data_IF_356349617991
#
_entry.id   IF_356349617991
#
_cell.length_a   1.000
_cell.length_b   1.000
_cell.length_c   1.000
_cell.angle_alpha   90.00
_cell.angle_beta   90.00
_cell.angle_gamma   90.00
#
_symmetry.space_group_name_H-M   'P 1'
#
loop_
_entity.id
_entity.type
_entity.pdbx_description
1 polymer ?
#
# COMPACT_ATOMS: atom_id res chain seq x y z
N UNK A 1 -14.16 -61.49 -20.09
CA UNK A 1 -13.76 -60.43 -20.36
C UNK A 1 -14.09 -58.59 -19.60
N UNK A 2 -15.34 -59.09 -19.78
CA UNK A 2 -16.27 -57.98 -18.61
C UNK A 2 -15.95 -58.06 -16.73
N UNK A 3 -15.66 -59.54 -15.81
CA UNK A 3 -15.75 -59.45 -15.04
C UNK A 3 -14.50 -59.23 -14.63
N UNK A 4 -13.52 -58.69 -15.02
CA UNK A 4 -11.65 -58.72 -14.10
C UNK A 4 -11.94 -57.30 -13.60
N UNK A 5 -12.70 -56.48 -14.08
CA UNK A 5 -12.65 -55.09 -13.67
C UNK A 5 -12.89 -54.55 -12.31
N UNK A 6 -13.57 -55.59 -11.41
CA UNK A 6 -14.53 -55.54 -10.19
C UNK A 6 -13.79 -56.32 -9.11
N UNK A 7 -12.54 -57.29 -9.70
CA UNK A 7 -12.24 -58.26 -8.39
C UNK A 7 -11.16 -57.61 -7.68
N UNK A 8 -10.42 -56.35 -7.78
CA UNK A 8 -9.56 -55.62 -6.80
C UNK A 8 -9.92 -54.97 -6.45
N UNK A 9 -10.34 -54.57 -5.08
CA UNK A 9 -10.88 -53.73 -4.25
C UNK A 9 -9.67 -52.05 -3.57
N UNK A 10 -8.13 -53.04 -3.50
CA UNK A 10 -7.21 -52.78 -3.07
C UNK A 10 -6.73 -51.38 -4.14
N UNK A 11 -6.49 -52.04 -5.76
CA UNK A 11 -6.39 -51.01 -6.28
C UNK A 11 -7.23 -49.95 -6.58
N UNK A 12 -8.61 -49.90 -6.66
CA UNK A 12 -9.61 -48.88 -6.73
C UNK A 12 -9.36 -47.90 -5.65
N UNK A 13 -9.04 -48.33 -4.52
CA UNK A 13 -8.67 -47.42 -3.12
C UNK A 13 -7.40 -46.56 -4.04
N UNK A 14 -6.12 -47.47 -4.33
CA UNK A 14 -4.85 -46.72 -4.54
C UNK A 14 -5.37 -45.57 -5.56
N UNK A 15 -5.87 -45.93 -6.38
CA UNK A 15 -6.20 -44.93 -7.82
C UNK A 15 -7.40 -43.82 -7.22
N UNK A 16 -8.02 -43.73 -6.59
CA UNK A 16 -8.84 -42.68 -5.72
C UNK A 16 -8.09 -42.10 -5.14
N UNK A 17 -7.21 -42.52 -4.20
CA UNK A 17 -5.74 -41.80 -3.22
C UNK A 17 -4.68 -41.19 -4.09
N UNK A 18 -4.62 -41.76 -5.25
CA UNK A 18 -3.68 -41.25 -6.01
C UNK A 18 -4.33 -40.05 -7.31
N UNK A 19 -5.54 -40.29 -7.71
CA UNK A 19 -6.22 -39.39 -7.84
C UNK A 19 -7.30 -37.90 -6.88
N UNK A 20 -6.84 -38.06 -5.82
CA UNK A 20 -7.03 -36.96 -4.39
C UNK A 20 -5.86 -36.42 -4.11
N UNK A 21 -4.53 -37.35 -4.78
CA UNK A 21 -3.59 -36.62 -4.15
C UNK A 21 -2.92 -35.34 -5.64
N UNK A 22 -3.09 -36.02 -6.42
CA UNK A 22 -3.11 -35.18 -7.98
C UNK A 22 -3.74 -34.27 -7.55
N UNK A 23 -5.28 -34.15 -7.35
CA UNK A 23 -5.82 -33.18 -6.89
C UNK A 23 -5.49 -31.74 -6.35
N UNK A 24 -5.27 -32.45 -4.92
CA UNK A 24 -4.23 -31.93 -4.21
C UNK A 24 -3.41 -31.01 -4.54
N UNK A 25 -2.30 -31.62 -5.32
CA UNK A 25 -1.28 -30.89 -5.93
C UNK A 25 -1.53 -29.99 -6.60
N UNK A 26 -2.75 -30.25 -7.45
CA UNK A 26 -2.69 -29.18 -8.55
C UNK A 26 -3.86 -27.65 -7.90
N UNK A 27 -4.31 -28.06 -6.84
CA UNK A 27 -5.16 -26.90 -5.98
C UNK A 27 -3.61 -26.09 -5.00
N UNK A 28 -2.78 -26.80 -4.72
CA UNK A 28 -1.78 -26.54 -3.93
C UNK A 28 -0.78 -25.31 -5.13
N UNK A 29 -1.03 -25.91 -6.61
CA UNK A 29 -0.06 -25.13 -7.28
C UNK A 29 -0.99 -23.99 -8.09
N UNK A 30 -1.91 -24.34 -8.27
CA UNK A 30 -3.14 -23.00 -8.88
C UNK A 30 -3.10 -22.24 -7.59
N UNK A 31 -2.86 -22.53 -6.42
CA UNK A 31 -3.05 -21.35 -5.42
C UNK A 31 -1.66 -20.83 -4.81
N UNK A 32 -0.21 -20.91 -5.12
CA UNK A 32 0.26 -20.50 -5.55
C UNK A 32 0.86 -19.51 -6.53
N UNK A 33 0.13 -20.35 -7.85
CA UNK A 33 0.41 -19.47 -8.38
C UNK A 33 -0.56 -17.98 -8.40
N UNK A 34 -1.73 -17.97 -7.78
CA UNK A 34 -2.90 -17.30 -7.86
C UNK A 34 -2.32 -15.81 -6.97
N UNK A 35 -0.99 -16.77 -5.76
CA UNK A 35 -0.51 -15.73 -4.99
C UNK A 35 0.59 -14.72 -5.74
N UNK A 36 1.36 -15.48 -6.49
CA UNK A 36 2.75 -14.70 -7.51
C UNK A 36 1.86 -13.86 -8.33
N UNK A 37 0.70 -13.85 -8.31
CA UNK A 37 -0.33 -12.80 -9.40
C UNK A 37 -0.98 -11.91 -8.43
N UNK A 38 -0.45 -11.68 -7.21
CA UNK A 38 -1.09 -10.53 -6.57
C UNK A 38 -0.73 -9.28 -6.58
N UNK A 39 -1.66 -8.04 -7.27
CA UNK A 39 -1.79 -6.66 -7.77
C UNK A 39 -1.56 -6.60 -6.55
N UNK A 40 -0.35 -5.62 -6.45
CA UNK A 40 0.18 -4.11 -5.27
C UNK A 40 -0.74 -3.42 -6.13
N UNK A 41 -1.86 -2.79 -5.33
CA UNK A 41 -1.93 -1.53 -5.76
C UNK A 41 -1.08 -0.09 -4.83
N UNK A 42 -0.41 0.22 -5.50
CA UNK A 42 0.30 1.69 -4.88
C UNK A 42 -0.53 2.79 -5.37
N UNK A 43 -0.73 3.66 -3.99
CA UNK A 43 -1.70 4.55 -4.67
C UNK A 43 -0.03 5.72 -5.14
N UNK A 44 -0.30 5.96 -6.10
CA UNK A 44 0.36 7.24 -6.70
C UNK A 44 1.23 8.38 -6.29
N UNK A 45 2.00 8.98 -6.65
CA UNK A 45 2.85 9.71 -5.50
C UNK A 45 1.73 11.33 -5.79
N UNK A 46 2.29 12.00 -4.87
CA UNK A 46 1.01 13.58 -4.71
C UNK A 46 2.45 14.37 -4.42
N UNK A 47 3.53 14.69 -5.55
CA UNK A 47 5.03 15.64 -5.25
C UNK A 47 4.58 16.73 -5.58
N UNK A 48 3.43 17.59 -5.49
CA UNK A 48 3.57 18.96 -5.19
C UNK A 48 1.91 19.41 -5.21
N UNK A 49 1.72 20.76 -4.75
CA UNK A 49 0.37 21.27 -3.93
C UNK A 49 -0.62 20.56 -4.56
N UNK A 50 -0.92 20.45 -5.91
CA UNK A 50 -1.89 20.37 -6.61
C UNK A 50 -1.91 18.78 -6.84
N UNK A 51 -0.94 17.53 -6.94
CA UNK A 51 -0.95 16.87 -6.74
C UNK A 51 -1.06 16.05 -8.77
N UNK A 52 -1.06 14.95 -9.27
CA UNK A 52 0.04 14.39 -10.22
C UNK A 52 -0.47 15.38 -11.30
N UNK A 53 -2.02 15.25 -11.31
CA UNK A 53 -2.62 16.31 -12.40
C UNK A 53 -2.67 17.27 -12.40
N UNK A 54 -2.07 18.55 -11.27
CA UNK A 54 -2.18 19.72 -11.26
C UNK A 54 -3.34 20.42 -11.08
N UNK A 55 -4.35 20.08 -10.51
CA UNK A 55 -5.93 20.32 -10.11
C UNK A 55 -5.94 20.12 -8.95
N UNK A 56 -5.43 19.65 -8.33
CA UNK A 56 -5.60 19.09 -6.84
C UNK A 56 -6.81 18.00 -6.55
N UNK A 57 -6.95 17.27 -7.71
CA UNK A 57 -8.30 15.90 -7.99
C UNK A 57 -7.47 15.05 -7.45
N UNK A 58 -8.06 14.01 -6.37
CA UNK A 58 -7.55 12.85 -6.21
C UNK A 58 -8.98 11.53 -6.85
N UNK A 59 -9.48 11.55 -7.96
CA UNK A 59 -10.50 11.11 -8.79
C UNK A 59 -10.90 9.50 -8.29
N UNK A 60 -10.10 8.85 -8.16
CA UNK A 60 -10.32 7.26 -7.60
C UNK A 60 -10.18 7.13 -5.98
N UNK A 61 -9.88 8.04 -5.24
CA UNK A 61 -9.78 8.52 -4.10
C UNK A 61 -11.01 7.98 -3.21
N UNK A 62 -11.27 7.02 -2.25
CA UNK A 62 -12.30 7.15 -1.19
C UNK A 62 -11.93 7.60 0.23
N UNK A 63 -11.68 8.73 0.36
CA UNK A 63 -11.32 9.47 1.81
C UNK A 63 -12.40 9.37 2.61
N UNK A 64 -12.20 8.99 3.69
CA UNK A 64 -13.26 9.17 5.10
C UNK A 64 -13.96 10.45 5.02
N UNK A 65 -15.24 10.66 5.04
CA UNK A 65 -15.94 11.41 5.16
C UNK A 65 -16.16 11.82 7.13
N UNK A 66 -15.44 11.31 7.71
CA UNK A 66 -16.08 11.85 9.15
C UNK A 66 -14.52 11.88 10.13
N UNK A 67 -14.25 12.70 10.91
CA UNK A 67 -13.05 12.90 11.48
C UNK A 67 -13.00 13.66 12.42
N UNK A 68 -12.12 12.98 13.81
CA UNK A 68 -11.89 13.63 15.00
C UNK A 68 -10.65 13.87 15.46
N UNK A 69 -10.02 14.21 16.59
CA UNK A 69 -8.60 13.84 16.85
C UNK A 69 -8.32 12.53 17.14
N UNK A 70 -9.20 11.60 17.13
CA UNK A 70 -9.26 10.21 17.26
C UNK A 70 -10.09 9.53 16.20
N UNK A 71 -10.74 9.41 15.53
CA UNK A 71 -11.00 9.18 14.61
C UNK A 71 -10.81 9.43 13.17
N UNK A 72 -10.56 8.03 12.59
CA UNK A 72 -9.94 7.96 11.02
C UNK A 72 -8.23 8.88 10.76
N UNK A 73 -7.64 9.01 12.35
CA UNK A 73 -6.17 9.34 12.53
C UNK A 73 -5.05 7.92 12.14
N UNK A 74 -4.58 7.85 11.63
CA UNK A 74 -3.48 6.91 11.50
C UNK A 74 -2.35 7.21 12.55
N UNK A 75 -1.92 8.48 12.52
CA UNK A 75 -0.92 9.05 13.19
C UNK A 75 -0.89 10.35 13.42
N UNK A 76 -0.47 10.91 13.92
CA UNK A 76 0.20 12.31 14.67
C UNK A 76 1.54 12.24 15.36
N UNK A 77 2.16 13.40 14.56
CA UNK A 77 3.27 13.82 15.05
C UNK A 77 3.75 15.61 15.39
N UNK A 78 4.22 16.01 16.67
CA UNK A 78 4.54 17.59 16.54
C UNK A 78 5.32 17.61 16.05
N UNK A 79 4.97 18.68 15.04
CA UNK A 79 5.83 19.66 14.13
C UNK A 79 6.83 20.77 14.99
N UNK A 80 7.96 21.21 14.61
CA UNK A 80 8.62 22.43 14.81
C UNK A 80 8.38 23.54 14.30
N UNK A 81 8.40 24.32 14.85
CA UNK A 81 8.43 25.77 13.88
C UNK A 81 7.08 25.89 13.93
N UNK A 82 6.56 26.56 12.42
CA UNK A 82 5.50 26.69 11.91
C UNK A 82 5.34 26.70 10.66
N UNK A 83 4.34 25.95 10.14
CA UNK A 83 4.20 25.62 8.64
C UNK A 83 3.04 26.04 8.03
N UNK A 84 3.08 26.39 6.60
CA UNK A 84 2.26 26.49 5.91
C UNK A 84 2.23 26.01 4.30
N UNK A 85 3.02 24.94 3.99
CA UNK A 85 3.27 24.51 2.69
C UNK A 85 1.92 22.90 3.17
N UNK A 86 1.64 22.44 1.70
CA UNK A 86 1.19 21.56 1.73
C UNK A 86 1.98 20.11 1.65
N UNK A 87 1.84 19.06 2.40
CA UNK A 87 2.07 17.91 2.33
C UNK A 87 2.72 16.95 0.98
N UNK A 88 4.04 17.13 1.00
CA UNK A 88 3.79 16.11 -0.56
C UNK A 88 3.92 14.32 -0.58
N UNK A 89 3.70 13.49 -0.95
CA UNK A 89 3.40 12.29 -0.71
C UNK A 89 4.53 11.63 -1.81
N UNK A 90 5.64 10.93 -1.58
CA UNK A 90 6.19 10.37 -2.52
C UNK A 90 6.63 8.81 -1.82
N UNK A 91 6.02 7.81 -2.82
CA UNK A 91 5.92 6.23 -2.12
C UNK A 91 5.46 6.03 -0.96
N UNK A 92 6.58 5.74 0.31
CA UNK A 92 5.71 5.85 1.66
C UNK A 92 6.12 6.59 2.60
N UNK A 93 6.11 7.83 2.53
CA UNK A 93 7.13 8.82 2.59
C UNK A 93 6.27 10.16 2.33
N UNK A 94 5.92 10.95 3.75
CA UNK A 94 5.64 12.33 3.35
C UNK A 94 6.46 13.48 4.04
N UNK A 95 6.66 14.04 3.08
CA UNK A 95 7.24 15.22 3.16
C UNK A 95 6.59 16.62 3.42
N UNK A 96 7.10 17.39 4.85
CA UNK A 96 6.91 18.54 5.09
C UNK A 96 7.58 19.78 5.29
N UNK A 97 7.31 20.84 4.96
CA UNK A 97 8.34 21.62 5.36
C UNK A 97 7.88 22.65 6.69
N UNK A 98 8.69 23.23 7.63
CA UNK A 98 8.86 24.43 8.57
C UNK A 98 9.53 25.20 8.88
N UNK A 99 8.98 26.36 8.82
CA UNK A 99 9.84 27.48 10.10
C UNK A 99 10.38 27.45 10.98
N UNK A 100 11.07 26.83 11.72
CA UNK A 100 11.96 27.06 12.82
C UNK A 100 12.35 28.17 13.29
N UNK A 101 12.50 28.74 14.56
CA UNK A 101 12.82 29.82 14.79
C UNK A 101 14.12 29.48 15.26
N UNK A 102 15.38 30.72 14.18
CA UNK A 102 16.66 30.56 14.29
C UNK A 102 16.49 30.96 15.55
N UNK A 103 17.85 31.01 16.33
CA UNK A 103 18.74 30.83 17.42
C UNK A 103 19.38 32.20 17.14
N UNK A 104 18.87 33.55 17.36
CA UNK A 104 19.16 35.00 17.36
C UNK A 104 19.84 35.31 15.66
N UNK A 105 18.60 35.58 15.06
CA UNK A 105 19.20 37.45 14.57
C UNK A 105 19.69 38.48 15.48
N UNK A 106 20.62 38.58 15.45
CA UNK A 106 21.20 39.38 16.17
C UNK A 106 20.90 40.91 15.32
N UNK A 107 19.65 41.56 15.84
CA UNK A 107 19.09 42.44 15.22
C UNK A 107 18.37 42.11 13.58
N UNK A 108 17.04 42.17 13.90
CA UNK A 108 16.02 41.91 12.75
C UNK A 108 16.02 42.44 11.52
N UNK A 109 17.51 42.36 10.97
CA UNK A 109 17.99 42.85 9.71
C UNK A 109 18.05 41.53 8.74
N UNK A 110 17.45 41.24 7.85
CA UNK A 110 17.55 40.12 6.87
C UNK A 110 18.61 40.40 5.99
N UNK A 111 19.60 39.66 5.70
CA UNK A 111 20.89 39.99 5.19
C UNK A 111 20.33 40.50 3.78
N UNK A 112 21.34 41.78 3.41
CA UNK A 112 20.69 42.65 1.73
C UNK A 112 21.53 41.26 1.21
N UNK A 113 20.34 40.65 0.04
CA UNK A 113 21.37 40.05 -0.59
C UNK A 113 20.98 41.30 -2.35
N UNK A 114 22.81 41.20 -2.49
CA UNK A 114 23.08 42.18 -3.52
C UNK A 114 23.23 41.07 -5.02
N UNK A 115 21.58 41.30 -5.84
CA UNK A 115 21.83 40.75 -7.06
C UNK A 115 22.15 41.85 -8.23
#
# INVERSE_FOLDING_TARGET
MLADLLANSSDGILMMASFSASLFSRLVAVMVLMLCFSNVVLAGNWGHWRGPSGNGAAPDAAPPTEWSSTKNVKWKIALPGRGSSSPVIWDQQVFVTSAVPAATAVGGKLPNLEF
#
